data_IF_299459799769
#
_entry.id   IF_299459799769
#
_cell.length_a   1.000
_cell.length_b   1.000
_cell.length_c   1.000
_cell.angle_alpha   90.00
_cell.angle_beta   90.00
_cell.angle_gamma   90.00
#
_symmetry.space_group_name_H-M   'P 1'
#
loop_
_entity.id
_entity.type
_entity.pdbx_description
1 polymer ?
#
# COMPACT_ATOMS: atom_id res chain seq x y z
N UNK A 1 9.40 9.64 7.82
CA UNK A 1 8.31 10.34 7.35
C UNK A 1 7.27 9.45 7.76
N UNK A 2 5.61 9.77 8.00
CA UNK A 2 4.75 8.97 8.35
C UNK A 2 3.92 8.54 7.37
N UNK A 3 3.95 6.84 6.65
CA UNK A 3 3.50 6.52 6.28
C UNK A 3 2.13 6.96 5.91
N UNK A 4 1.39 7.03 4.79
CA UNK A 4 -0.24 7.01 4.55
C UNK A 4 -1.05 6.45 3.67
N UNK A 5 -2.11 5.88 3.97
CA UNK A 5 -2.48 5.01 2.70
C UNK A 5 -2.76 5.96 1.17
N UNK A 6 -2.53 5.30 0.58
CA UNK A 6 -2.13 5.26 -1.32
C UNK A 6 -0.51 5.47 -1.30
N UNK A 7 0.19 5.52 0.01
CA UNK A 7 1.89 5.54 -0.84
C UNK A 7 2.20 4.39 -0.92
N UNK A 8 3.30 4.43 -1.86
CA UNK A 8 4.04 3.24 -2.52
C UNK A 8 5.27 3.58 -1.83
N UNK A 9 6.16 2.28 -1.19
CA UNK A 9 7.12 2.43 -0.41
C UNK A 9 8.28 1.29 -0.73
N UNK A 10 8.90 1.24 -1.28
CA UNK A 10 10.16 0.94 -0.99
C UNK A 10 10.98 0.07 0.03
N UNK A 11 10.22 -1.04 0.51
CA UNK A 11 10.54 -2.17 1.63
C UNK A 11 11.99 -2.56 1.62
N UNK A 12 12.60 -2.20 2.41
CA UNK A 12 14.09 -3.16 2.46
C UNK A 12 14.62 -3.61 3.66
N UNK A 13 15.70 -4.37 3.87
CA UNK A 13 16.08 -4.50 5.04
C UNK A 13 16.72 -3.28 6.22
N UNK A 14 16.91 -2.35 5.61
CA UNK A 14 16.40 -1.32 6.52
C UNK A 14 15.20 -0.82 7.40
N UNK A 15 14.21 -1.16 6.75
CA UNK A 15 12.93 -0.93 7.43
C UNK A 15 12.44 -2.19 8.43
N UNK A 16 13.31 -3.07 7.92
CA UNK A 16 12.93 -4.97 8.99
C UNK A 16 13.81 -5.73 8.39
N UNK A 17 14.69 -6.69 9.24
CA UNK A 17 15.23 -7.85 9.20
C UNK A 17 14.56 -8.74 8.13
N UNK A 18 13.51 -8.71 8.02
CA UNK A 18 12.67 -9.80 7.39
C UNK A 18 12.98 -9.64 6.02
N UNK A 19 13.18 -8.20 5.69
CA UNK A 19 12.75 -8.12 4.01
C UNK A 19 14.53 -8.22 3.51
N UNK A 20 14.64 -9.28 3.34
CA UNK A 20 16.50 -9.41 2.98
C UNK A 20 16.23 -9.55 0.99
N UNK A 21 15.33 -9.81 0.84
CA UNK A 21 14.81 -9.32 -0.37
C UNK A 21 13.69 -8.28 -0.46
N UNK A 22 14.13 -7.13 -1.02
CA UNK A 22 13.01 -5.55 -0.92
C UNK A 22 12.01 -5.78 -1.98
N UNK A 23 10.80 -5.39 -1.18
CA UNK A 23 9.93 -5.42 -2.01
C UNK A 23 8.75 -3.97 -2.12
N UNK A 24 8.19 -3.71 -3.55
CA UNK A 24 7.62 -2.16 -3.59
C UNK A 24 6.17 -2.82 -2.79
N UNK A 25 5.31 -2.08 -1.65
CA UNK A 25 4.12 -1.97 -1.15
C UNK A 25 3.41 -0.88 -1.18
N UNK A 26 2.54 -1.14 -1.20
CA UNK A 26 1.30 -0.45 -1.38
C UNK A 26 0.93 -0.22 -0.25
N UNK A 27 0.64 0.99 0.12
CA UNK A 27 0.08 1.21 1.71
C UNK A 27 -1.72 0.98 1.52
N UNK A 28 -2.46 0.19 2.25
CA UNK A 28 -4.00 0.98 2.23
C UNK A 28 -4.17 1.06 3.48
N UNK A 29 -3.60 0.95 4.71
CA UNK A 29 -3.37 1.28 6.24
C UNK A 29 -2.68 1.27 7.38
N UNK A 30 -1.99 2.40 8.00
CA UNK A 30 -1.47 2.17 9.25
C UNK A 30 -2.59 1.41 10.24
N UNK A 31 -1.74 0.41 11.04
CA UNK A 31 -3.11 -0.17 12.13
C UNK A 31 -2.45 0.86 13.62
N UNK A 32 -3.56 0.96 14.17
CA UNK A 32 -3.19 1.47 15.40
C UNK A 32 -2.55 0.16 16.42
N UNK A 33 -1.98 0.04 16.72
CA UNK A 33 -1.88 -1.61 17.39
C UNK A 33 -0.74 -0.79 18.33
N UNK A 34 -0.27 -1.01 19.22
CA UNK A 34 0.56 -0.88 20.22
C UNK A 34 1.53 -1.20 19.78
N UNK A 35 2.83 -0.27 19.72
CA UNK A 35 4.31 -0.70 18.96
C UNK A 35 5.00 0.13 19.71
N UNK A 36 6.48 0.10 19.74
CA UNK A 36 7.58 0.51 19.96
C UNK A 36 7.88 1.67 19.16
N UNK A 37 8.73 2.70 20.04
CA UNK A 37 8.97 4.05 18.92
C UNK A 37 9.59 3.70 18.38
N UNK A 38 8.98 4.41 16.84
CA UNK A 38 9.39 4.98 15.42
C UNK A 38 9.39 3.07 14.91
N UNK A 39 8.24 1.96 15.49
CA UNK A 39 8.10 1.23 14.83
C UNK A 39 6.55 1.34 14.13
N UNK A 40 5.94 0.77 13.23
CA UNK A 40 4.38 0.62 12.67
C UNK A 40 3.99 -0.58 12.20
N UNK A 41 3.00 -0.79 12.11
CA UNK A 41 2.22 -2.03 11.41
C UNK A 41 1.44 -1.26 10.26
N UNK A 42 1.87 -2.30 8.90
CA UNK A 42 1.22 -1.31 8.16
C UNK A 42 0.13 -2.81 7.47
N UNK A 43 -0.62 -2.01 6.16
CA UNK A 43 -1.15 -3.25 5.50
C UNK A 43 -1.73 -2.77 4.53
N UNK A 44 -1.59 -3.80 3.33
CA UNK A 44 -1.25 -2.89 2.03
C UNK A 44 -0.95 -3.88 1.02
N UNK A 45 -0.59 -4.13 0.05
CA UNK A 45 -0.19 -4.73 -1.35
C UNK A 45 1.06 -4.57 -1.61
N UNK A 46 1.31 -5.90 -1.48
CA UNK A 46 3.37 -5.92 -2.36
C UNK A 46 2.88 -5.74 -4.03
N UNK A 47 3.70 -5.42 -4.45
CA UNK A 47 3.79 -4.44 -5.94
C UNK A 47 4.48 -5.55 -6.72
N UNK A 48 3.82 -6.01 -8.04
CA UNK A 48 5.16 -6.76 -9.16
C UNK A 48 5.80 -5.60 -9.77
N UNK A 49 6.58 -5.98 -10.43
CA UNK A 49 7.36 -4.82 -11.55
C UNK A 49 6.59 -4.08 -12.12
N UNK A 50 5.68 -4.32 -12.62
CA UNK A 50 4.68 -3.79 -13.44
C UNK A 50 3.67 -2.42 -12.97
N UNK A 51 3.90 -2.87 -11.16
CA UNK A 51 3.29 -1.98 -10.16
C UNK A 51 1.75 -2.36 -9.80
N UNK A 52 1.28 -3.88 -10.25
CA UNK A 52 0.09 -4.46 -10.06
C UNK A 52 0.34 -5.29 -8.48
N UNK A 53 -0.67 -5.23 -8.03
CA UNK A 53 -0.83 -5.91 -6.48
C UNK A 53 -0.84 -6.91 -6.69
N UNK A 54 0.03 -7.85 -5.91
CA UNK A 54 -0.45 -9.29 -6.70
C UNK A 54 -0.39 -9.84 -4.92
N UNK A 55 0.12 -9.42 -3.15
CA UNK A 55 -0.17 -9.90 -2.22
C UNK A 55 -0.87 -8.71 -1.58
N UNK A 56 -1.73 -9.68 -0.49
CA UNK A 56 -2.17 -8.54 0.36
C UNK A 56 -1.35 -9.21 1.52
N UNK A 57 -0.61 -8.30 2.58
CA UNK A 57 0.51 -8.51 3.79
C UNK A 57 0.63 -7.36 4.89
N UNK A 58 0.31 -7.83 6.11
CA UNK A 58 0.56 -7.17 7.28
C UNK A 58 1.98 -6.88 7.11
N UNK A 59 2.46 -5.39 7.25
CA UNK A 59 4.03 -6.15 7.80
C UNK A 59 4.32 -5.21 9.03
N UNK A 60 5.26 -5.28 10.02
CA UNK A 60 5.78 -4.67 11.21
C UNK A 60 7.27 -4.08 10.26
N UNK A 61 7.33 -3.14 10.48
CA UNK A 61 8.45 -2.07 10.13
C UNK A 61 8.96 -1.02 10.73
N UNK A 62 9.91 -0.58 10.72
CA UNK A 62 10.64 1.01 11.40
C UNK A 62 10.69 2.04 10.77
N UNK A 63 9.80 2.97 10.67
CA UNK A 63 10.10 4.21 9.91
C UNK A 63 11.12 4.69 9.70
N UNK A 64 11.97 5.01 10.36
CA UNK A 64 13.32 5.19 9.67
C UNK A 64 13.65 4.21 8.49
N UNK A 65 13.55 3.17 8.33
CA UNK A 65 14.35 2.61 6.96
C UNK A 65 13.21 2.60 6.03
N UNK A 66 12.16 2.93 5.94
CA UNK A 66 11.27 3.11 4.52
C UNK A 66 12.03 4.01 3.44
N UNK A 67 11.32 3.79 2.43
CA UNK A 67 11.66 4.50 1.64
C UNK A 67 10.28 4.54 0.32
N UNK A 68 9.88 6.19 0.78
CA UNK A 68 8.65 6.26 -0.49
C UNK A 68 9.06 6.70 -1.86
N UNK A 69 8.27 6.04 -2.91
CA UNK A 69 8.85 6.11 -4.15
C UNK A 69 7.59 6.91 -5.06
N UNK A 70 6.49 7.04 -4.33
CA UNK A 70 5.21 7.84 -4.42
C UNK A 70 4.28 8.05 -3.47
N UNK A 71 3.90 9.36 -3.31
CA UNK A 71 3.21 10.05 -2.48
C UNK A 71 1.79 9.79 -3.11
N UNK A 72 0.80 9.42 -1.64
CA UNK A 72 -0.51 9.38 -1.95
C UNK A 72 -1.09 11.00 -2.77
N UNK A 73 -1.98 11.07 -4.06
CA UNK A 73 -2.76 11.89 -4.15
C UNK A 73 -1.39 12.60 -5.46
N UNK A 74 -0.48 12.01 -5.96
CA UNK A 74 0.60 12.05 -7.57
C UNK A 74 -0.33 11.29 -8.13
N UNK A 75 -0.65 11.83 -9.34
CA UNK A 75 -1.28 10.98 -10.36
C UNK A 75 -0.62 10.39 -11.23
N UNK A 76 -0.62 8.98 -10.86
CA UNK A 76 0.35 7.64 -11.78
C UNK A 76 -0.36 7.91 -13.14
N UNK A 77 0.88 7.96 -13.94
CA UNK A 77 0.77 7.99 -15.59
C UNK A 77 -0.01 6.71 -15.74
N UNK A 78 -0.89 5.65 -15.46
CA UNK A 78 -1.46 4.51 -15.32
C UNK A 78 -2.44 4.16 -14.79
N UNK A 79 -3.19 5.12 -14.10
CA UNK A 79 -4.40 4.85 -13.60
C UNK A 79 -5.42 5.39 -13.91
N UNK A 80 -5.93 5.25 -15.60
CA UNK A 80 -6.90 4.70 -15.84
C UNK A 80 -7.27 3.34 -16.31
N UNK A 81 -7.36 2.26 -15.59
CA UNK A 81 -8.22 1.29 -15.79
C UNK A 81 -8.54 0.37 -14.34
N UNK A 82 -9.50 0.13 -14.00
CA UNK A 82 -10.16 -1.04 -13.13
C UNK A 82 -11.48 -0.67 -12.27
N UNK A 83 -12.79 -1.04 -13.21
CA UNK A 83 -13.83 -1.13 -13.18
C UNK A 83 -14.63 -0.40 -12.03
N UNK A 84 -14.99 0.98 -12.94
CA UNK A 84 -16.45 0.98 -11.99
C UNK A 84 -17.45 0.02 -12.20
N UNK A 85 -17.67 -0.84 -10.64
CA UNK A 85 -19.13 -1.69 -11.27
C UNK A 85 -20.31 -0.67 -11.61
N UNK A 86 -20.44 -1.50 -12.56
CA UNK A 86 -21.96 -0.86 -12.73
C UNK A 86 -23.16 -1.91 -12.08
N UNK A 87 -23.47 -1.30 -11.08
CA UNK A 87 -24.95 -2.17 -10.16
C UNK A 87 -25.66 -1.36 -11.01
N UNK A 88 -26.32 -2.41 -11.80
CA UNK A 88 -27.92 -2.72 -12.16
C UNK A 88 -28.79 -1.16 -12.60
N UNK A 89 -28.97 -1.21 -13.56
CA UNK A 89 -30.13 -0.62 -14.40
C UNK A 89 -31.41 -1.75 -14.24
N UNK A 90 -32.25 -0.71 -13.85
CA UNK A 90 -33.83 -0.73 -13.83
C UNK A 90 -34.67 -1.47 -13.94
N UNK A 91 -35.66 -1.43 -12.71
CA UNK A 91 -37.08 -1.59 -13.55
C UNK A 91 -38.14 -0.76 -12.67
N UNK A 92 -38.63 0.42 -13.02
CA UNK A 92 -39.76 0.89 -12.02
C UNK A 92 -41.07 0.49 -13.69
N UNK A 93 -42.29 0.92 -12.60
CA UNK A 93 -43.78 0.55 -13.44
C UNK A 93 -44.49 -0.73 -13.19
N UNK A 94 -45.51 -1.20 -13.00
CA UNK A 94 -46.48 -0.16 -12.33
C UNK A 94 -47.15 -0.33 -10.90
#
# INVERSE_FOLDING_TARGET
MLPRSGDVLHVTRAASVQFRKPILFRVIRVLDRPTYDGWVWLEGYELNAAGDAVNRRSIFVQRAGLRQLHAAGQPRPHAVRSARRPTQASMRVA
#
